data_IF_119602393435
#
_entry.id   IF_119602393435
#
_cell.length_a   1.000
_cell.length_b   1.000
_cell.length_c   1.000
_cell.angle_alpha   90.00
_cell.angle_beta   90.00
_cell.angle_gamma   90.00
#
_symmetry.space_group_name_H-M   'P 1'
#
loop_
_entity.id
_entity.type
_entity.pdbx_description
1 polymer ?
#
# COMPACT_ATOMS: atom_id res chain seq x y z
N UNK A 1 -7.55 52.36 38.08
CA UNK A 1 -7.17 51.03 38.46
C UNK A 1 -8.51 50.12 37.67
N UNK A 2 -8.05 49.27 36.60
CA UNK A 2 -9.07 48.09 36.26
C UNK A 2 -7.88 47.75 35.26
N UNK A 3 -7.05 46.52 35.54
CA UNK A 3 -6.21 46.07 34.72
C UNK A 3 -6.51 44.43 35.20
N UNK A 4 -7.35 44.07 36.32
CA UNK A 4 -8.04 42.74 36.78
C UNK A 4 -8.30 41.53 35.62
N UNK A 5 -8.76 42.18 34.26
CA UNK A 5 -9.62 41.30 33.67
C UNK A 5 -8.86 40.55 32.44
N UNK A 6 -7.12 41.28 32.19
CA UNK A 6 -6.50 40.91 31.00
C UNK A 6 -5.68 39.61 31.56
N UNK A 7 -5.58 39.75 33.19
CA UNK A 7 -4.65 38.34 33.22
C UNK A 7 -5.25 37.47 33.71
N UNK A 8 -6.94 37.32 34.03
CA UNK A 8 -7.83 36.41 34.18
C UNK A 8 -7.74 35.63 32.85
N UNK A 9 -8.05 35.94 31.79
CA UNK A 9 -8.25 35.44 30.35
C UNK A 9 -6.64 34.66 29.91
N UNK A 10 -5.72 35.56 30.07
CA UNK A 10 -4.09 34.53 29.83
C UNK A 10 -3.81 33.64 30.63
N UNK A 11 -4.30 33.64 32.12
CA UNK A 11 -3.87 32.76 33.34
C UNK A 11 -4.91 31.07 32.69
N UNK A 12 -5.75 31.46 32.53
CA UNK A 12 -6.99 30.43 31.88
C UNK A 12 -6.29 30.02 30.43
N UNK A 13 -5.95 30.54 29.64
CA UNK A 13 -5.29 29.99 28.43
C UNK A 13 -4.33 29.17 28.68
N UNK A 14 -2.95 29.92 29.48
CA UNK A 14 -2.10 28.87 29.68
C UNK A 14 -2.42 27.08 30.11
N UNK A 15 -3.15 27.36 31.19
CA UNK A 15 -3.61 26.27 31.92
C UNK A 15 -4.79 25.12 31.39
N UNK A 16 -5.34 25.39 30.56
CA UNK A 16 -5.80 24.63 29.08
C UNK A 16 -4.95 24.04 28.08
N UNK A 17 -4.28 24.93 27.47
CA UNK A 17 -2.64 24.31 26.75
C UNK A 17 -2.32 23.20 27.75
N UNK A 18 -1.60 23.12 28.64
CA UNK A 18 -1.15 22.31 29.74
C UNK A 18 -1.74 21.64 29.77
N UNK A 19 -3.41 21.47 30.24
CA UNK A 19 -4.11 19.89 30.08
C UNK A 19 -4.45 19.10 28.67
N UNK A 20 -4.10 20.00 28.17
CA UNK A 20 -4.52 19.34 26.64
C UNK A 20 -3.48 18.50 26.21
N UNK A 21 -2.35 19.29 26.13
CA UNK A 21 -0.70 18.23 26.07
C UNK A 21 -0.22 17.17 26.91
N UNK A 22 -1.27 17.47 28.10
CA UNK A 22 -1.10 15.55 28.93
C UNK A 22 -1.68 15.01 28.40
N UNK A 23 -3.06 15.50 27.88
CA UNK A 23 -4.29 14.49 27.77
C UNK A 23 -3.64 13.91 26.12
N UNK A 24 -2.85 14.56 25.44
CA UNK A 24 -2.33 14.11 24.35
C UNK A 24 -1.13 13.08 24.39
N UNK A 25 -0.43 13.38 25.32
CA UNK A 25 0.40 12.32 25.59
C UNK A 25 0.30 10.87 25.65
N UNK A 26 -1.08 11.31 27.11
CA UNK A 26 -1.47 9.49 27.39
C UNK A 26 -2.93 9.06 26.17
N UNK A 27 -3.16 10.22 25.33
CA UNK A 27 -3.97 8.91 24.56
C UNK A 27 -2.93 8.23 23.92
N UNK A 28 -1.57 9.03 23.25
CA UNK A 28 -0.31 8.45 22.46
C UNK A 28 0.38 7.49 22.88
N UNK A 29 0.39 7.53 24.46
CA UNK A 29 0.83 5.70 25.02
C UNK A 29 -0.45 4.69 25.11
N UNK A 30 -1.48 5.31 25.57
CA UNK A 30 -2.61 4.46 25.62
C UNK A 30 -3.02 3.40 23.88
N UNK A 31 -3.06 4.72 22.97
CA UNK A 31 -2.76 4.12 21.43
C UNK A 31 -1.48 3.00 21.02
N UNK A 32 -0.63 3.07 21.36
CA UNK A 32 0.42 2.21 21.25
C UNK A 32 0.80 1.58 22.04
N UNK A 33 0.39 1.05 23.43
CA UNK A 33 -0.01 0.14 24.17
C UNK A 33 -0.47 -0.66 24.18
N UNK A 34 -1.62 -1.31 23.52
CA UNK A 34 -2.79 -1.70 23.45
C UNK A 34 -2.12 -3.06 21.74
N UNK A 35 -1.20 -2.85 21.86
CA UNK A 35 -0.60 -3.88 20.79
C UNK A 35 0.12 -4.75 21.41
N UNK A 36 -0.03 -5.03 22.76
CA UNK A 36 1.15 -6.07 23.47
C UNK A 36 0.64 -7.69 23.63
N UNK A 37 -1.02 -7.35 23.94
CA UNK A 37 -1.56 -8.51 24.19
C UNK A 37 -1.59 -9.95 22.92
N UNK A 38 -1.42 -9.34 21.66
CA UNK A 38 -1.01 -10.44 20.47
C UNK A 38 0.31 -10.87 20.35
N UNK A 39 1.28 -10.97 21.21
CA UNK A 39 2.84 -10.99 20.75
C UNK A 39 3.16 -12.36 21.37
N UNK A 40 2.58 -12.21 22.93
CA UNK A 40 3.11 -13.30 24.00
C UNK A 40 3.87 -15.11 23.31
N UNK A 41 2.25 -15.45 22.31
CA UNK A 41 2.50 -16.71 21.97
C UNK A 41 3.44 -16.54 20.44
N UNK A 42 3.32 -15.77 19.78
CA UNK A 42 4.75 -15.73 18.83
C UNK A 42 6.31 -15.70 19.14
N UNK A 43 6.37 -15.03 19.61
CA UNK A 43 7.52 -14.60 20.37
C UNK A 43 8.26 -15.89 20.49
N UNK A 44 7.54 -16.83 21.20
CA UNK A 44 8.62 -18.33 21.10
C UNK A 44 8.30 -18.86 20.48
N UNK A 45 7.84 -18.84 19.14
CA UNK A 45 8.43 -19.50 17.39
C UNK A 45 9.28 -18.80 17.14
N UNK A 46 9.67 -17.40 17.35
CA UNK A 46 10.81 -16.35 16.66
C UNK A 46 12.02 -17.24 17.13
N UNK A 47 11.97 -17.51 18.57
CA UNK A 47 13.70 -18.07 19.12
C UNK A 47 14.19 -19.03 18.02
N UNK A 48 13.29 -20.15 17.11
CA UNK A 48 14.32 -21.54 16.30
C UNK A 48 13.90 -20.75 14.87
N UNK A 49 13.41 -19.41 14.59
CA UNK A 49 13.44 -18.88 13.03
C UNK A 49 13.59 -17.75 13.07
N UNK A 50 14.72 -17.35 12.83
CA UNK A 50 14.86 -15.80 13.11
C UNK A 50 14.78 -15.23 11.15
N UNK A 51 13.13 -14.79 10.75
CA UNK A 51 12.82 -14.28 9.58
C UNK A 51 12.75 -12.73 9.61
N UNK A 52 13.79 -11.87 8.92
CA UNK A 52 14.02 -10.44 9.46
C UNK A 52 12.57 -9.86 8.66
N UNK A 53 11.57 -9.07 9.60
CA UNK A 53 10.05 -8.29 9.07
C UNK A 53 11.11 -7.42 7.97
N UNK A 54 10.62 -7.42 6.55
CA UNK A 54 10.93 -6.31 5.88
C UNK A 54 9.59 -6.38 5.49
N UNK A 55 8.81 -4.74 5.61
CA UNK A 55 7.73 -5.08 5.31
C UNK A 55 7.44 -4.54 3.41
N UNK A 56 8.33 -4.59 2.80
CA UNK A 56 8.81 -4.95 2.01
C UNK A 56 8.24 -5.96 0.83
N UNK A 57 8.70 -6.67 1.59
CA UNK A 57 8.84 -8.74 1.53
C UNK A 57 7.16 -9.08 1.40
N UNK A 58 5.77 -8.50 2.30
CA UNK A 58 5.17 -8.78 2.14
C UNK A 58 4.25 -8.27 0.86
N UNK A 59 4.66 -7.05 0.65
CA UNK A 59 3.37 -6.78 0.37
C UNK A 59 3.76 -7.18 -1.66
N UNK A 60 5.49 -7.23 -1.93
CA UNK A 60 5.63 -7.75 -3.40
C UNK A 60 5.29 -9.35 -3.25
N UNK A 61 5.50 -10.17 -2.43
CA UNK A 61 4.82 -11.70 -2.19
C UNK A 61 3.36 -11.51 -2.53
N UNK A 62 2.66 -10.99 -2.03
CA UNK A 62 0.88 -10.64 -2.34
C UNK A 62 0.82 -10.38 -3.51
N UNK A 63 1.56 -9.30 -4.11
CA UNK A 63 1.63 -9.71 -5.58
C UNK A 63 1.86 -10.52 -6.59
N UNK A 64 2.97 -11.60 -5.93
CA UNK A 64 3.68 -12.15 -7.09
C UNK A 64 2.19 -13.79 -6.77
N UNK A 65 1.68 -13.49 -5.91
CA UNK A 65 0.50 -14.79 -5.63
C UNK A 65 -0.49 -14.56 -6.05
N UNK A 66 -0.90 -12.76 -6.55
CA UNK A 66 -1.96 -12.35 -7.58
C UNK A 66 -1.68 -12.51 -8.92
N UNK A 67 -0.69 -12.65 -9.11
CA UNK A 67 0.28 -12.74 -10.27
C UNK A 67 0.23 -14.53 -10.56
N UNK A 68 0.73 -14.97 -10.24
CA UNK A 68 0.29 -16.46 -10.14
C UNK A 68 -1.24 -16.99 -10.69
N UNK A 69 -1.88 -16.32 -10.11
CA UNK A 69 -3.66 -16.21 -10.00
C UNK A 69 -4.12 -16.62 -11.30
N UNK A 70 -3.39 -15.53 -12.08
CA UNK A 70 -3.97 -15.07 -12.96
C UNK A 70 -3.23 -15.59 -13.86
N UNK A 71 -2.24 -16.22 -13.91
CA UNK A 71 -1.37 -17.12 -14.91
C UNK A 71 -1.88 -18.21 -15.26
N UNK A 72 -2.48 -18.81 -14.04
CA UNK A 72 -3.09 -19.78 -14.09
C UNK A 72 -4.70 -19.91 -14.43
N UNK A 73 -5.32 -18.71 -14.68
CA UNK A 73 -6.53 -18.38 -15.95
C UNK A 73 -6.26 -18.33 -16.80
N UNK A 74 -5.18 -17.79 -16.97
CA UNK A 74 -4.72 -17.55 -18.54
C UNK A 74 -3.82 -19.12 -18.98
N UNK A 75 -3.37 -19.85 -18.41
CA UNK A 75 -2.97 -21.53 -18.61
C UNK A 75 -4.68 -21.80 -19.20
N UNK A 76 -5.43 -21.90 -18.85
CA UNK A 76 -7.08 -22.39 -19.19
C UNK A 76 -7.96 -21.06 -19.82
N UNK A 77 -7.42 -20.22 -19.87
CA UNK A 77 -8.47 -19.21 -21.01
C UNK A 77 -7.08 -18.20 -21.64
N UNK A 78 -6.32 -18.55 -22.64
CA UNK A 78 -5.55 -17.75 -23.00
C UNK A 78 -5.87 -16.21 -23.63
N UNK A 79 -6.93 -16.19 -23.87
CA UNK A 79 -7.95 -14.32 -24.72
C UNK A 79 -8.54 -14.42 -23.49
N UNK A 80 -8.54 -14.50 -22.21
CA UNK A 80 -9.35 -14.08 -21.41
C UNK A 80 -8.87 -12.68 -21.22
N UNK A 81 -9.85 -11.82 -21.23
CA UNK A 81 -9.36 -9.68 -21.45
C UNK A 81 -9.35 -9.25 -19.94
N UNK A 82 -9.54 -10.05 -19.04
CA UNK A 82 -9.82 -9.57 -17.52
C UNK A 82 -8.21 -10.08 -16.98
N UNK A 83 -8.03 -11.32 -17.32
CA UNK A 83 -6.73 -12.07 -16.71
C UNK A 83 -5.74 -11.28 -17.19
N UNK A 84 -5.26 -11.21 -18.69
CA UNK A 84 -4.50 -10.40 -19.53
C UNK A 84 -4.69 -8.68 -18.90
N UNK A 85 -5.55 -7.88 -18.23
CA UNK A 85 -5.38 -6.47 -18.06
C UNK A 85 -4.94 -6.57 -17.04
N UNK A 86 -5.29 -7.72 -15.92
CA UNK A 86 -4.82 -7.37 -14.23
C UNK A 86 -3.38 -7.94 -14.17
N UNK A 87 -3.03 -9.17 -14.60
CA UNK A 87 -1.80 -9.73 -15.00
C UNK A 87 -0.98 -8.33 -15.44
N UNK A 88 -0.84 -7.68 -16.56
CA UNK A 88 -0.33 -6.55 -16.68
C UNK A 88 0.27 -5.46 -16.06
N UNK A 89 -0.88 -4.95 -15.00
CA UNK A 89 -0.77 -4.22 -14.21
C UNK A 89 -0.15 -4.54 -13.13
N UNK A 90 -0.09 -5.34 -12.69
CA UNK A 90 0.65 -6.42 -11.07
C UNK A 90 1.84 -6.81 -11.80
N UNK A 91 2.27 -7.08 -13.54
CA UNK A 91 3.47 -7.31 -13.50
C UNK A 91 4.15 -5.83 -13.53
N UNK A 92 3.94 -4.60 -14.06
CA UNK A 92 3.89 -3.33 -13.73
C UNK A 92 4.37 -3.03 -12.44
N UNK A 93 3.68 -3.36 -11.39
CA UNK A 93 3.67 -2.86 -10.10
C UNK A 93 5.33 -3.50 -9.93
N UNK A 94 5.22 -4.81 -9.96
CA UNK A 94 6.53 -6.24 -10.16
C UNK A 94 8.23 -5.39 -10.48
N UNK A 95 7.57 -4.45 -11.39
CA UNK A 95 8.73 -3.50 -12.31
C UNK A 95 9.10 -5.01 -13.39
N UNK A 96 8.29 -5.59 -13.88
CA UNK A 96 8.28 -6.44 -14.42
C UNK A 96 7.24 -5.84 -16.16
N UNK A 97 8.21 -4.42 -16.58
CA UNK A 97 8.00 -3.87 -17.90
C UNK A 97 7.63 -4.74 -18.93
N UNK A 98 8.82 -5.68 -19.49
CA UNK A 98 8.55 -6.25 -20.55
C UNK A 98 7.14 -7.14 -20.39
N UNK A 99 7.15 -7.92 -19.65
CA UNK A 99 5.94 -8.73 -19.43
C UNK A 99 4.68 -8.29 -19.52
N UNK A 100 4.73 -6.75 -18.98
CA UNK A 100 3.37 -6.21 -18.75
C UNK A 100 3.00 -5.56 -20.19
N UNK A 101 4.30 -4.98 -20.85
CA UNK A 101 3.80 -4.75 -22.28
C UNK A 101 3.22 -5.85 -22.90
N UNK A 102 4.14 -6.85 -23.32
CA UNK A 102 3.44 -8.17 -24.07
C UNK A 102 2.32 -8.58 -23.51
N UNK A 103 1.58 -8.74 -22.76
CA UNK A 103 0.58 -9.07 -22.18
C UNK A 103 -0.77 -7.71 -22.53
N UNK A 104 -0.05 -6.21 -23.04
CA UNK A 104 -0.95 -5.43 -23.39
C UNK A 104 -0.84 -5.29 -25.04
N UNK A 105 0.03 -5.72 -25.24
CA UNK A 105 0.17 -5.94 -26.65
C UNK A 105 -0.97 -7.11 -27.54
N UNK A 106 -1.07 -8.11 -26.49
CA UNK A 106 -1.94 -8.78 -26.79
C UNK A 106 -3.27 -8.76 -26.44
N UNK A 107 -3.51 -7.44 -25.63
CA UNK A 107 -5.04 -7.09 -25.73
C UNK A 107 -5.03 -6.03 -26.65
N UNK A 108 -4.43 -5.46 -27.19
CA UNK A 108 -4.48 -4.42 -28.64
C UNK A 108 -4.92 -5.39 -29.76
N UNK A 109 -4.22 -6.35 -29.68
CA UNK A 109 -4.08 -7.33 -30.62
C UNK A 109 -5.65 -7.55 -31.31
N UNK A 110 -5.90 -8.10 -29.57
CA UNK A 110 -7.33 -8.64 -29.35
C UNK A 110 -8.96 -7.96 -30.33
N UNK A 111 -8.36 -6.70 -29.32
CA UNK A 111 -9.31 -5.39 -29.51
C UNK A 111 -8.65 -4.42 -30.15
N UNK A 112 -8.62 -4.57 -31.14
CA UNK A 112 -8.04 -3.51 -31.93
C UNK A 112 -8.76 -1.99 -31.84
N UNK A 113 -10.17 -2.15 -31.76
CA UNK A 113 -11.03 -0.99 -31.59
C UNK A 113 -11.20 -0.01 -30.55
N UNK A 114 -10.81 -1.06 -29.41
CA UNK A 114 -10.03 -0.50 -28.08
C UNK A 114 -9.10 0.50 -28.00
N UNK A 115 -9.48 1.96 -27.93
CA UNK A 115 -8.82 2.88 -27.80
C UNK A 115 -7.90 2.95 -26.66
N UNK A 116 -8.48 2.72 -25.71
CA UNK A 116 -7.61 2.93 -24.22
C UNK A 116 -6.63 1.57 -23.89
N UNK A 117 -6.75 0.58 -24.86
CA UNK A 117 -5.39 -0.43 -24.47
C UNK A 117 -4.31 0.11 -25.39
N UNK A 118 -4.94 1.08 -26.55
CA UNK A 118 -3.67 2.07 -27.09
C UNK A 118 -2.97 2.53 -26.16
N UNK A 119 -3.74 3.71 -25.80
CA UNK A 119 -3.45 4.84 -24.66
C UNK A 119 -2.30 3.95 -24.13
N UNK A 120 -2.91 3.05 -23.39
CA UNK A 120 -1.99 2.23 -21.86
C UNK A 120 -0.70 1.93 -22.74
N UNK A 121 -0.64 0.97 -23.50
CA UNK A 121 0.76 0.42 -24.17
C UNK A 121 1.21 1.69 -24.32
N UNK A 122 0.72 2.40 -25.49
CA UNK A 122 1.59 3.81 -25.49
C UNK A 122 2.27 4.46 -24.36
N UNK A 123 1.55 4.39 -23.30
CA UNK A 123 2.11 4.63 -22.07
C UNK A 123 2.91 4.11 -21.65
N UNK A 124 3.05 2.76 -21.39
CA UNK A 124 4.08 1.77 -21.25
C UNK A 124 4.98 1.50 -21.82
N UNK A 125 5.02 1.66 -23.11
CA UNK A 125 6.05 1.90 -23.81
C UNK A 125 7.27 3.20 -23.48
N UNK A 126 6.47 4.13 -23.05
CA UNK A 126 6.98 5.32 -23.32
C UNK A 126 7.66 5.10 -21.76
N UNK A 127 7.34 4.90 -21.32
CA UNK A 127 8.20 4.69 -19.70
C UNK A 127 9.23 3.52 -19.28
N UNK A 128 9.34 3.32 -20.58
CA UNK A 128 10.51 1.76 -20.68
C UNK A 128 11.78 2.53 -21.50
N UNK A 129 11.34 3.58 -21.84
CA UNK A 129 13.03 4.44 -22.04
C UNK A 129 14.03 5.45 -21.58
N UNK A 130 13.00 5.12 -20.20
CA UNK A 130 14.12 5.55 -19.47
C UNK A 130 14.58 5.06 -18.23
#
# INVERSE_FOLDING_TARGET
MASSGEDYITTRQKQIARKKRILTIISFVGFVGSSVFAIVPAIQRATQNPQPVTPTVSAESSLQEEAKGYELVLQREPNNQTALEKLSIIRLRLKDKKGAIALMEKLVQQHPARQDYKTVLADMKKKNVQ
#
